data_IF_548901391818
#
_entry.id   IF_548901391818
#
_cell.length_a   1.000
_cell.length_b   1.000
_cell.length_c   1.000
_cell.angle_alpha   90.00
_cell.angle_beta   90.00
_cell.angle_gamma   90.00
#
_symmetry.space_group_name_H-M   'P 1'
#
loop_
_entity.id
_entity.type
_entity.pdbx_description
1 polymer ?
#
# COMPACT_ATOMS: atom_id res chain seq x y z
N UNK A 1 26.98 -19.18 2.29
CA UNK A 1 26.44 -20.08 3.16
C UNK A 1 25.14 -20.04 2.96
N UNK A 2 24.85 -21.55 2.39
CA UNK A 2 23.31 -21.83 2.20
C UNK A 2 22.42 -21.73 2.72
N UNK A 3 21.53 -21.02 2.88
CA UNK A 3 20.12 -21.34 4.31
C UNK A 3 19.09 -22.21 3.41
N UNK A 4 19.18 -23.30 3.76
CA UNK A 4 18.52 -24.16 3.86
C UNK A 4 16.90 -24.04 4.28
N UNK A 5 16.18 -23.50 3.44
CA UNK A 5 14.33 -23.39 3.40
C UNK A 5 13.96 -24.33 3.55
N UNK A 6 13.34 -25.44 4.79
CA UNK A 6 12.88 -26.56 4.77
C UNK A 6 11.20 -26.08 4.89
N UNK A 7 11.00 -26.43 3.82
CA UNK A 7 9.08 -26.40 4.37
C UNK A 7 8.22 -27.76 4.43
N UNK A 8 8.41 -27.53 5.47
CA UNK A 8 7.38 -28.74 6.27
C UNK A 8 5.99 -28.72 5.90
N UNK A 9 5.51 -29.80 4.74
CA UNK A 9 4.47 -30.44 4.45
C UNK A 9 3.55 -31.38 5.70
N UNK A 10 2.91 -30.58 6.61
CA UNK A 10 1.90 -30.91 7.42
C UNK A 10 1.02 -32.04 7.39
N UNK A 11 1.43 -33.35 7.02
CA UNK A 11 0.53 -34.35 6.93
C UNK A 11 -0.77 -34.13 8.31
N UNK A 12 -1.99 -33.79 7.98
CA UNK A 12 -2.86 -33.39 9.23
C UNK A 12 -3.60 -35.11 9.42
N UNK A 13 -3.02 -35.73 10.81
CA UNK A 13 -4.41 -36.47 11.43
C UNK A 13 -4.95 -36.25 11.65
N UNK A 14 -6.38 -36.42 11.50
CA UNK A 14 -8.03 -35.82 12.39
C UNK A 14 -7.96 -36.74 13.77
N UNK A 15 -7.36 -36.41 14.78
CA UNK A 15 -7.61 -37.24 15.98
C UNK A 15 -8.72 -35.80 16.80
N UNK A 16 -9.85 -36.23 16.95
CA UNK A 16 -10.59 -35.32 17.40
C UNK A 16 -9.86 -34.99 19.07
N UNK A 17 -9.38 -33.87 19.18
CA UNK A 17 -9.28 -33.37 20.68
C UNK A 17 -10.00 -32.08 20.98
N UNK A 18 -11.57 -31.61 21.42
CA UNK A 18 -12.20 -30.65 21.69
C UNK A 18 -11.36 -30.02 22.61
N UNK A 19 -10.74 -28.93 22.79
CA UNK A 19 -10.16 -28.50 23.90
C UNK A 19 -10.88 -27.26 23.75
N UNK A 20 -11.08 -26.87 24.93
CA UNK A 20 -11.76 -25.58 24.93
C UNK A 20 -11.09 -24.54 25.28
N UNK A 21 -10.50 -24.64 23.91
CA UNK A 21 -9.44 -22.79 23.90
C UNK A 21 -10.22 -21.85 25.16
N UNK A 22 -9.80 -21.82 26.05
CA UNK A 22 -9.85 -20.45 26.32
C UNK A 22 -9.68 -19.72 26.01
N UNK A 23 -11.21 -18.61 25.34
CA UNK A 23 -10.95 -17.22 24.53
C UNK A 23 -10.24 -16.15 25.40
N UNK A 24 -8.76 -16.15 25.22
CA UNK A 24 -8.56 -15.01 25.88
C UNK A 24 -8.61 -13.56 25.09
N UNK A 25 -9.40 -13.09 26.31
CA UNK A 25 -9.96 -12.02 25.28
C UNK A 25 -9.17 -11.08 24.71
N UNK A 26 -9.18 -11.28 23.57
CA UNK A 26 -8.41 -10.43 22.93
C UNK A 26 -8.87 -8.63 22.69
N UNK A 27 -7.56 -8.25 22.55
CA UNK A 27 -7.77 -6.50 23.36
C UNK A 27 -8.43 -6.16 21.60
N UNK A 28 -9.22 -5.49 21.61
CA UNK A 28 -10.08 -4.51 20.70
C UNK A 28 -9.33 -4.00 19.43
N UNK A 29 -9.23 -4.67 18.33
CA UNK A 29 -8.25 -3.91 17.40
C UNK A 29 -8.04 -2.47 17.59
N UNK A 30 -9.24 -1.75 17.45
CA UNK A 30 -9.17 -0.15 18.33
C UNK A 30 -8.57 0.27 19.23
N UNK A 31 -8.35 -0.52 20.43
CA UNK A 31 -7.30 0.07 21.38
C UNK A 31 -5.85 -0.23 20.72
N UNK A 32 -5.77 -1.39 20.39
CA UNK A 32 -4.37 -1.84 19.71
C UNK A 32 -3.67 -0.63 18.71
N UNK A 33 -4.75 0.00 17.80
CA UNK A 33 -4.43 0.81 16.52
C UNK A 33 -4.12 2.48 17.42
N UNK A 34 -5.00 2.41 18.33
CA UNK A 34 -5.03 3.89 19.12
C UNK A 34 -3.61 3.90 19.72
N UNK A 35 -2.95 2.72 20.51
CA UNK A 35 -1.59 2.33 21.16
C UNK A 35 -0.34 2.61 19.85
N UNK A 36 -0.68 2.07 18.97
CA UNK A 36 0.39 2.23 17.34
C UNK A 36 0.65 3.41 17.31
N UNK A 37 -0.52 4.22 17.30
CA UNK A 37 -0.73 5.33 16.59
C UNK A 37 0.17 6.50 17.34
N UNK A 38 -0.01 6.41 18.67
CA UNK A 38 0.73 7.03 19.83
C UNK A 38 2.01 7.05 19.89
N UNK A 39 2.55 5.23 19.71
CA UNK A 39 3.77 5.03 19.94
C UNK A 39 4.32 5.67 18.32
N UNK A 40 3.36 6.12 17.27
CA UNK A 40 4.59 6.61 15.75
C UNK A 40 4.46 7.89 16.55
N UNK A 41 3.82 8.71 16.86
CA UNK A 41 3.36 10.15 16.89
C UNK A 41 4.73 10.64 18.28
N UNK A 42 4.88 9.92 19.43
CA UNK A 42 6.09 9.76 19.64
C UNK A 42 7.77 9.82 18.94
N UNK A 43 7.40 8.42 18.19
CA UNK A 43 8.47 8.18 17.20
C UNK A 43 8.52 9.06 16.19
N UNK A 44 7.95 10.77 16.06
CA UNK A 44 7.90 11.15 14.80
C UNK A 44 8.77 12.28 14.97
N UNK A 45 8.74 12.63 15.69
CA UNK A 45 9.99 13.64 16.83
C UNK A 45 11.48 12.89 16.76
N UNK A 46 11.68 11.57 17.53
CA UNK A 46 12.64 10.75 17.18
C UNK A 46 13.62 10.82 15.98
N UNK A 47 12.29 9.94 14.73
CA UNK A 47 12.84 9.81 13.33
C UNK A 47 13.02 10.73 12.61
N UNK A 48 12.31 11.95 12.19
CA UNK A 48 12.20 12.83 11.58
C UNK A 48 12.81 14.29 11.90
N UNK A 49 13.07 14.70 12.58
CA UNK A 49 13.89 15.92 13.79
C UNK A 49 15.42 15.72 13.67
N UNK A 50 16.09 16.19 12.31
CA UNK A 50 17.45 15.81 12.91
C UNK A 50 18.27 16.48 13.78
N UNK A 51 17.52 17.71 14.21
CA UNK A 51 18.19 18.50 15.31
C UNK A 51 18.17 17.89 16.95
N UNK A 52 17.35 16.73 16.85
CA UNK A 52 17.21 16.20 17.89
C UNK A 52 17.94 14.78 17.93
N UNK A 53 18.91 13.95 16.80
CA UNK A 53 19.12 13.23 16.57
C UNK A 53 20.38 12.75 17.48
N UNK A 54 20.40 13.94 18.58
CA UNK A 54 21.99 13.83 19.38
C UNK A 54 21.03 13.63 20.62
N UNK A 55 20.04 13.95 21.23
CA UNK A 55 18.88 13.38 22.00
C UNK A 55 18.45 12.13 22.21
N UNK A 56 18.38 11.72 20.98
CA UNK A 56 17.42 10.46 20.99
C UNK A 56 17.90 9.89 21.76
N UNK A 57 17.90 8.33 22.90
CA UNK A 57 18.87 7.73 23.66
C UNK A 57 18.37 5.95 23.02
N UNK A 58 19.53 5.49 22.39
CA UNK A 58 18.98 4.08 21.75
C UNK A 58 17.99 3.38 22.40
N UNK A 59 17.86 3.30 23.60
CA UNK A 59 16.97 2.81 24.75
C UNK A 59 15.68 3.19 24.32
N UNK A 60 15.30 4.55 24.49
CA UNK A 60 13.93 5.00 23.56
C UNK A 60 13.38 4.62 22.16
N UNK A 61 14.59 4.64 21.27
CA UNK A 61 14.08 3.73 19.92
C UNK A 61 13.52 2.23 19.53
N UNK A 62 14.47 1.61 20.85
CA UNK A 62 14.75 0.35 21.13
C UNK A 62 13.21 0.30 21.92
N UNK A 63 12.65 0.50 22.07
CA UNK A 63 11.78 0.63 23.41
C UNK A 63 9.98 0.56 22.24
N UNK A 64 10.28 2.07 21.80
CA UNK A 64 9.18 2.03 20.62
C UNK A 64 9.22 1.01 19.62
N UNK A 65 10.10 0.80 19.07
CA UNK A 65 10.15 -0.46 17.80
C UNK A 65 9.75 -1.46 18.43
N UNK A 66 10.25 -2.41 19.46
CA UNK A 66 9.84 -3.16 20.33
C UNK A 66 8.61 -3.06 20.84
N UNK A 67 7.51 -1.72 21.65
CA UNK A 67 6.25 -2.01 21.38
C UNK A 67 5.22 -1.77 19.87
N UNK A 68 6.52 -1.64 19.11
CA UNK A 68 5.03 -1.84 17.33
C UNK A 68 5.10 -2.84 17.14
N UNK A 69 6.18 -3.98 17.31
CA UNK A 69 6.25 -5.18 16.83
C UNK A 69 5.15 -5.95 17.32
N UNK A 70 5.44 -5.92 18.87
CA UNK A 70 4.39 -6.16 19.86
C UNK A 70 2.94 -5.85 19.36
N UNK A 71 2.50 -5.09 19.17
CA UNK A 71 1.39 -4.65 19.00
C UNK A 71 0.87 -4.93 17.45
N UNK A 72 1.66 -5.29 16.44
CA UNK A 72 1.33 -5.86 15.35
C UNK A 72 1.05 -7.33 15.30
N UNK A 73 1.81 -8.18 16.41
CA UNK A 73 1.43 -9.28 16.66
C UNK A 73 0.26 -8.98 17.68
N UNK A 74 -0.05 -8.63 18.37
CA UNK A 74 -1.64 -8.70 18.65
C UNK A 74 -2.81 -7.91 17.87
N UNK A 75 -2.25 -7.56 17.09
CA UNK A 75 -3.29 -7.11 16.07
C UNK A 75 -3.45 -8.60 14.89
N UNK A 76 -2.60 -9.24 14.98
CA UNK A 76 -2.68 -10.52 14.29
C UNK A 76 -4.25 -11.38 13.99
N UNK A 77 -4.96 -11.69 15.07
CA UNK A 77 -5.89 -12.46 14.77
C UNK A 77 -6.63 -11.99 14.05
N UNK A 78 -7.26 -10.30 14.27
CA UNK A 78 -8.17 -9.71 13.94
C UNK A 78 -7.76 -9.67 11.93
N UNK A 79 -6.25 -9.13 11.83
CA UNK A 79 -5.78 -9.46 10.51
C UNK A 79 -6.13 -10.39 9.67
N UNK A 80 -6.24 -11.42 10.30
CA UNK A 80 -6.14 -12.11 9.62
C UNK A 80 -7.89 -13.19 9.20
N UNK A 81 -8.83 -12.14 10.01
CA UNK A 81 -10.18 -12.22 9.75
C UNK A 81 -10.41 -11.37 8.00
N UNK A 82 -9.59 -10.28 7.84
CA UNK A 82 -9.85 -9.34 6.67
C UNK A 82 -9.76 -9.78 5.70
N UNK A 83 -9.53 -8.95 4.32
CA UNK A 83 -9.71 -9.80 3.07
C UNK A 83 -7.99 -10.29 2.77
N UNK A 84 -7.65 -10.79 1.82
CA UNK A 84 -6.57 -11.18 1.43
C UNK A 84 -5.31 -10.20 1.28
N UNK A 85 -5.49 -8.75 0.45
CA UNK A 85 -4.97 -7.77 0.33
C UNK A 85 -4.88 -7.13 1.88
N UNK A 86 -5.59 -7.01 2.87
CA UNK A 86 -4.99 -6.75 4.04
C UNK A 86 -4.39 -7.65 4.80
N UNK A 87 -4.27 -9.00 5.08
CA UNK A 87 -3.56 -10.11 5.14
C UNK A 87 -2.03 -9.47 4.49
N UNK A 88 -1.78 -9.58 3.51
CA UNK A 88 -0.72 -9.29 2.50
C UNK A 88 0.39 -8.30 2.98
N UNK A 89 -0.52 -7.09 3.20
CA UNK A 89 -0.04 -6.12 3.52
C UNK A 89 0.29 -5.83 5.09
N UNK A 90 -0.47 -6.57 5.57
CA UNK A 90 -0.20 -6.71 7.22
C UNK A 90 1.03 -7.39 7.48
N UNK A 91 1.25 -8.65 6.59
CA UNK A 91 2.69 -9.38 6.40
C UNK A 91 4.13 -8.67 6.15
N UNK A 92 3.93 -7.80 5.07
CA UNK A 92 5.02 -6.86 4.71
C UNK A 92 4.99 -5.56 6.13
N UNK A 93 4.25 -5.25 6.47
CA UNK A 93 4.02 -4.37 7.61
C UNK A 93 4.99 -5.30 8.76
N UNK A 94 4.81 -6.75 8.81
CA UNK A 94 5.32 -7.11 10.28
C UNK A 94 6.34 -7.55 9.98
N UNK A 95 6.58 -8.22 8.96
CA UNK A 95 8.55 -8.33 8.20
C UNK A 95 9.07 -7.09 9.26
N UNK A 96 8.81 -6.10 8.04
CA UNK A 96 9.61 -5.02 8.28
C UNK A 96 10.08 -4.37 9.00
N UNK A 97 8.58 -4.61 10.27
CA UNK A 97 9.20 -3.76 11.65
C UNK A 97 10.06 -5.15 12.10
N UNK A 98 10.10 -6.23 11.94
CA UNK A 98 10.53 -7.10 12.48
C UNK A 98 12.46 -6.73 12.07
N UNK A 99 12.72 -6.97 10.78
CA UNK A 99 13.80 -6.20 10.39
C UNK A 99 14.30 -5.05 10.87
N UNK A 100 13.58 -4.04 10.80
CA UNK A 100 13.65 -3.02 11.80
C UNK A 100 14.30 -2.93 12.94
N UNK A 101 14.07 -3.91 13.81
CA UNK A 101 14.18 -4.39 15.22
C UNK A 101 15.52 -5.25 15.69
N UNK A 102 15.26 -6.14 14.83
CA UNK A 102 17.14 -6.70 14.36
C UNK A 102 17.67 -5.18 14.13
N UNK A 103 17.78 -4.38 13.53
CA UNK A 103 19.02 -3.52 12.86
C UNK A 103 19.14 -2.45 14.46
N UNK A 104 17.74 -1.92 15.08
CA UNK A 104 17.71 -1.38 16.82
C UNK A 104 18.87 -2.50 16.97
N UNK A 105 18.54 -3.88 17.64
CA UNK A 105 19.38 -4.77 18.58
C UNK A 105 20.73 -4.85 17.98
N UNK A 106 21.23 -4.85 16.80
CA UNK A 106 22.61 -4.11 16.38
C UNK A 106 22.82 -3.31 16.59
N UNK A 107 22.43 -2.44 16.68
CA UNK A 107 22.85 -1.10 17.19
C UNK A 107 23.10 -0.38 16.19
N UNK A 108 22.31 -0.70 15.15
CA UNK A 108 22.63 1.07 13.92
C UNK A 108 21.71 1.69 14.10
N UNK A 109 21.60 2.92 14.59
CA UNK A 109 20.62 3.34 14.67
C UNK A 109 20.17 4.32 13.82
N UNK A 110 20.96 4.67 12.65
CA UNK A 110 21.06 5.46 11.87
C UNK A 110 20.00 4.93 10.66
N UNK A 111 20.76 3.59 10.10
CA UNK A 111 20.18 2.82 9.50
C UNK A 111 18.51 2.19 9.84
N UNK A 112 17.90 2.32 10.88
CA UNK A 112 16.99 1.82 12.05
C UNK A 112 16.14 3.36 11.51
N UNK A 113 16.34 4.88 11.90
CA UNK A 113 15.37 5.41 11.66
C UNK A 113 15.36 5.64 10.07
N UNK A 114 16.33 5.34 9.10
CA UNK A 114 16.29 5.59 7.68
C UNK A 114 15.22 4.28 7.39
N UNK A 115 14.89 3.43 7.98
CA UNK A 115 13.49 2.32 7.81
C UNK A 115 12.51 2.84 8.27
N UNK A 116 12.40 3.07 9.56
CA UNK A 116 11.04 4.26 10.30
C UNK A 116 10.48 5.33 9.58
N UNK A 117 11.59 5.77 8.59
CA UNK A 117 10.79 6.86 7.66
C UNK A 117 9.73 6.15 7.28
N UNK A 118 9.81 4.71 6.64
CA UNK A 118 8.97 4.03 5.44
C UNK A 118 7.34 3.10 5.94
N UNK A 119 7.32 3.46 7.49
CA UNK A 119 6.96 2.70 8.23
C UNK A 119 5.31 3.79 8.11
N UNK A 120 5.22 4.91 7.65
CA UNK A 120 3.76 5.54 7.86
C UNK A 120 3.40 5.17 6.19
N UNK A 121 4.00 4.85 5.19
CA UNK A 121 3.98 4.46 4.03
C UNK A 121 3.08 3.14 3.91
N UNK A 122 3.98 2.51 4.23
CA UNK A 122 3.51 0.87 4.90
C UNK A 122 2.49 0.83 5.40
N UNK A 123 1.94 1.85 6.52
CA UNK A 123 0.51 2.03 7.23
C UNK A 123 -0.22 2.24 6.48
N UNK A 124 0.11 3.40 5.32
CA UNK A 124 -1.20 3.64 4.32
C UNK A 124 -1.84 2.76 3.42
N UNK A 125 -0.85 1.32 3.09
CA UNK A 125 -1.38 0.52 2.53
C UNK A 125 -2.06 -0.39 2.91
N UNK A 126 -2.35 -0.33 4.02
CA UNK A 126 -3.66 -1.08 4.83
C UNK A 126 -4.73 -0.15 4.97
N UNK A 127 -4.50 1.17 5.30
CA UNK A 127 -5.97 2.16 5.83
C UNK A 127 -5.96 2.97 4.76
N UNK A 128 -5.52 2.83 3.23
CA UNK A 128 -6.30 3.04 2.16
C UNK A 128 -7.02 2.38 1.46
N UNK A 129 -7.18 0.91 2.05
CA UNK A 129 -8.05 -0.12 1.12
C UNK A 129 -9.60 -0.07 1.88
N UNK A 130 -9.80 0.86 2.57
CA UNK A 130 -11.16 1.10 2.66
C UNK A 130 -11.34 2.86 3.01
N UNK A 131 -13.08 2.92 2.99
CA UNK A 131 -13.43 4.38 3.22
C UNK A 131 -13.41 4.72 4.79
N UNK A 132 -13.34 3.74 5.44
CA UNK A 132 -13.42 4.55 7.39
C UNK A 132 -12.58 5.46 7.21
N UNK A 133 -13.08 6.96 7.81
CA UNK A 133 -12.78 7.78 8.66
C UNK A 133 -12.49 7.30 9.71
N UNK A 134 -11.41 7.93 10.51
CA UNK A 134 -10.86 7.31 12.29
C UNK A 134 -10.48 8.38 12.50
N UNK A 135 -11.19 9.07 13.50
CA UNK A 135 -10.68 10.21 14.29
C UNK A 135 -10.01 9.39 15.63
N UNK A 136 -9.01 8.42 15.62
CA UNK A 136 -8.93 7.99 16.68
C UNK A 136 -7.74 8.43 17.47
N UNK A 137 -7.02 9.38 17.04
CA UNK A 137 -6.62 10.61 17.66
C UNK A 137 -6.32 12.16 18.22
N UNK A 138 -7.52 12.34 18.81
CA UNK A 138 -8.25 13.67 19.04
C UNK A 138 -7.24 14.39 19.99
N UNK A 139 -6.57 13.76 20.53
CA UNK A 139 -5.42 14.07 21.59
C UNK A 139 -4.08 14.34 21.37
N UNK A 140 -3.59 14.30 19.80
CA UNK A 140 -2.37 14.61 19.71
C UNK A 140 -2.21 15.87 18.82
N UNK A 141 -1.43 16.73 19.75
CA UNK A 141 -1.44 18.37 19.58
C UNK A 141 -0.61 17.79 18.28
N UNK A 142 -1.43 19.11 17.11
CA UNK A 142 -0.61 19.61 15.61
C UNK A 142 0.88 20.40 16.51
N UNK A 143 0.98 21.01 17.58
CA UNK A 143 2.45 21.70 17.94
C UNK A 143 3.45 20.85 18.26
N UNK A 144 3.52 18.86 17.73
CA UNK A 144 4.72 17.90 18.38
C UNK A 144 5.16 17.92 16.86
N UNK A 145 4.39 18.58 15.65
CA UNK A 145 5.18 18.16 14.70
C UNK A 145 5.37 19.19 14.24
N UNK A 146 7.38 19.21 13.47
CA UNK A 146 7.65 20.99 12.73
C UNK A 146 7.18 21.42 11.68
N UNK A 147 6.33 20.65 10.74
CA UNK A 147 5.73 21.17 9.71
C UNK A 147 4.51 21.12 9.84
N UNK A 148 3.66 21.50 9.28
CA UNK A 148 1.81 21.43 8.65
C UNK A 148 1.89 19.93 7.87
N UNK A 149 3.04 20.08 6.89
CA UNK A 149 3.37 18.66 6.85
C UNK A 149 3.44 17.42 7.17
N UNK A 150 4.13 17.27 8.53
CA UNK A 150 4.45 16.31 9.12
C UNK A 150 3.23 15.95 9.80
N UNK A 151 2.66 17.01 9.87
CA UNK A 151 1.08 16.68 10.97
C UNK A 151 -0.05 16.06 9.85
N UNK A 152 0.27 16.36 8.28
CA UNK A 152 -0.67 15.72 7.43
C UNK A 152 -0.65 14.73 6.94
N UNK A 153 0.57 14.38 7.44
CA UNK A 153 1.18 12.84 7.02
C UNK A 153 1.05 11.77 8.21
N UNK A 154 0.86 12.26 9.08
CA UNK A 154 0.13 11.43 10.24
C UNK A 154 -1.01 11.48 10.31
N UNK A 155 -1.96 12.10 9.56
CA UNK A 155 -3.46 12.31 9.91
C UNK A 155 -4.02 11.38 8.83
N UNK A 156 -3.43 11.29 7.44
CA UNK A 156 -3.30 10.79 6.67
C UNK A 156 -3.62 8.75 6.99
N UNK A 157 -2.12 9.02 7.35
CA UNK A 157 -1.46 7.35 8.47
C UNK A 157 -2.31 6.97 8.92
N UNK A 158 -3.53 7.76 9.56
CA UNK A 158 -4.33 7.37 10.80
C UNK A 158 -5.92 7.62 10.74
N UNK A 159 -5.82 7.24 9.29
CA UNK A 159 -7.26 7.84 8.49
C UNK A 159 -7.99 8.96 9.11
N UNK A 160 -7.28 9.80 9.59
CA UNK A 160 -8.11 11.02 9.63
C UNK A 160 -8.18 12.11 8.17
N UNK A 161 -8.65 12.06 7.24
CA UNK A 161 -8.16 12.66 5.88
C UNK A 161 -9.10 13.74 6.27
N UNK A 162 -9.87 14.09 6.16
CA UNK A 162 -9.95 15.63 7.00
C UNK A 162 -9.19 16.93 7.43
N UNK A 163 -8.69 15.85 8.45
CA UNK A 163 -7.56 17.25 9.31
C UNK A 163 -6.33 16.51 8.09
N UNK A 164 -5.94 15.26 7.05
CA UNK A 164 -4.82 15.56 6.10
C UNK A 164 -5.28 16.44 5.20
N UNK A 165 -5.83 16.82 4.81
CA UNK A 165 -6.76 17.40 3.73
C UNK A 165 -6.40 18.94 4.04
N UNK A 166 -6.48 19.47 4.97
CA UNK A 166 -6.63 20.63 5.55
C UNK A 166 -5.12 21.47 6.11
N UNK A 167 -4.53 19.72 6.53
CA UNK A 167 -2.56 20.80 6.72
C UNK A 167 -2.07 20.57 5.82
N UNK A 168 -2.17 19.87 4.75
CA UNK A 168 -1.85 19.87 3.65
C UNK A 168 -2.32 20.90 2.64
N UNK A 169 -3.40 21.52 2.84
CA UNK A 169 -3.64 22.78 2.43
C UNK A 169 -2.96 23.65 3.01
N UNK A 170 -2.95 23.83 4.20
CA UNK A 170 -2.06 25.09 5.17
C UNK A 170 -0.84 24.80 5.17
N UNK A 171 -0.01 24.00 4.31
CA UNK A 171 1.40 23.39 4.05
C UNK A 171 1.76 24.50 3.11
N UNK A 172 0.86 23.79 1.77
CA UNK A 172 0.60 24.81 0.32
C UNK A 172 0.43 25.87 0.49
N UNK A 173 -0.05 26.66 1.08
CA UNK A 173 -0.11 28.06 1.17
C UNK A 173 0.99 28.43 1.97
N UNK A 174 1.83 28.13 2.50
CA UNK A 174 3.11 28.51 3.50
C UNK A 174 4.39 28.50 2.80
N UNK A 175 4.13 28.00 0.95
CA UNK A 175 5.22 27.99 0.48
C UNK A 175 6.61 28.45 0.43
N UNK A 176 6.68 29.43 1.48
CA UNK A 176 8.12 30.37 1.66
C UNK A 176 9.31 29.12 1.88
N UNK A 177 10.21 28.61 1.24
CA UNK A 177 11.36 27.67 1.17
C UNK A 177 10.41 25.98 1.23
N UNK A 178 9.00 26.16 0.32
CA UNK A 178 8.70 24.70 0.62
C UNK A 178 9.47 23.82 -0.51
N UNK A 179 9.88 22.73 -0.55
CA UNK A 179 11.03 21.58 -1.37
C UNK A 179 9.53 21.11 -2.41
N UNK A 180 10.04 21.30 -3.90
CA UNK A 180 8.71 20.86 -5.04
C UNK A 180 8.63 19.33 -4.62
N UNK A 181 9.63 18.15 -3.75
CA UNK A 181 9.19 17.29 -3.64
C UNK A 181 7.73 17.25 -2.76
N UNK A 182 8.29 18.17 -1.87
CA UNK A 182 7.17 17.62 -0.62
C UNK A 182 5.34 18.92 -1.00
N UNK A 183 5.86 19.14 -1.99
CA UNK A 183 4.69 20.18 -2.35
C UNK A 183 3.84 18.74 -3.57
N UNK A 184 4.44 18.34 -4.20
CA UNK A 184 3.70 17.12 -5.34
C UNK A 184 3.57 16.12 -4.15
N UNK A 185 4.10 15.43 -3.43
CA UNK A 185 3.79 14.97 -2.21
C UNK A 185 2.53 15.41 -1.68
N UNK A 186 2.49 16.27 -1.09
CA UNK A 186 1.33 16.52 -0.37
C UNK A 186 -0.14 16.81 -1.53
N UNK A 187 0.25 16.90 -2.42
CA UNK A 187 -0.92 16.99 -3.89
C UNK A 187 -1.57 15.81 -4.30
N UNK A 188 -0.56 14.83 -4.69
CA UNK A 188 -0.47 13.43 -4.86
C UNK A 188 -1.29 13.03 -3.76
N UNK A 189 -1.15 12.82 -2.18
CA UNK A 189 -1.66 12.53 -1.28
C UNK A 189 -3.18 12.97 -0.80
N UNK A 190 -3.67 14.19 -1.16
CA UNK A 190 -5.14 15.09 -1.50
C UNK A 190 -5.71 14.25 -2.67
N UNK A 191 -5.23 13.66 -3.99
CA UNK A 191 -5.52 12.98 -5.08
C UNK A 191 -5.79 11.81 -4.42
N UNK A 192 -4.83 11.17 -3.84
CA UNK A 192 -5.43 9.77 -3.07
C UNK A 192 -6.66 9.99 -2.25
N UNK A 193 -6.79 10.52 -1.55
CA UNK A 193 -7.89 10.95 -0.74
C UNK A 193 -9.73 10.95 -2.00
N UNK A 194 -8.88 11.68 -2.31
CA UNK A 194 -10.18 11.92 -3.43
C UNK A 194 -10.85 10.97 -4.33
N UNK A 195 -10.04 10.44 -5.19
CA UNK A 195 -9.83 9.40 -6.25
C UNK A 195 -9.98 7.76 -5.69
N UNK A 196 -9.11 7.94 -4.56
CA UNK A 196 -9.04 6.53 -4.19
C UNK A 196 -10.20 6.23 -2.87
N UNK A 197 -9.93 7.15 -2.08
CA UNK A 197 -10.67 7.15 -0.12
C UNK A 197 -12.01 7.50 -0.75
N UNK A 198 -12.42 8.67 -0.38
CA UNK A 198 -13.46 9.19 -0.22
C UNK A 198 -13.94 8.69 -1.83
N UNK A 199 -13.79 8.78 -2.76
CA UNK A 199 -13.95 8.71 -4.19
C UNK A 199 -15.14 9.96 -4.25
N UNK A 200 -14.79 10.88 -4.20
CA UNK A 200 -14.79 12.18 -4.10
C UNK A 200 -14.28 13.06 -5.79
N UNK A 201 -14.85 12.77 -6.69
CA UNK A 201 -13.75 13.10 -7.75
C UNK A 201 -13.43 14.69 -7.90
N UNK A 202 -14.82 15.14 -8.30
CA UNK A 202 -15.27 16.29 -8.63
C UNK A 202 -14.35 17.38 -7.29
N UNK A 203 -14.63 17.27 -5.86
CA UNK A 203 -14.19 17.59 -4.85
C UNK A 203 -12.48 17.62 -4.73
N UNK A 204 -12.14 16.51 -5.56
CA UNK A 204 -10.78 16.46 -5.74
C UNK A 204 -9.97 17.51 -6.67
N UNK A 205 -10.95 17.99 -7.56
CA UNK A 205 -10.70 18.49 -8.96
C UNK A 205 -10.20 20.31 -8.63
N UNK A 206 -11.99 20.30 -7.74
CA UNK A 206 -11.81 22.04 -7.50
C UNK A 206 -10.49 22.23 -6.20
N UNK A 207 -10.28 21.35 -5.37
CA UNK A 207 -9.27 21.43 -4.11
C UNK A 207 -8.20 21.69 -5.39
N UNK A 208 -7.51 20.93 -6.22
CA UNK A 208 -6.51 20.53 -6.91
C UNK A 208 -5.97 22.40 -7.75
N UNK A 209 -7.68 22.72 -8.23
CA UNK A 209 -7.33 24.08 -9.02
C UNK A 209 -6.68 25.04 -8.67
N UNK A 210 -7.21 25.15 -7.22
CA UNK A 210 -6.43 26.38 -6.06
C UNK A 210 -5.08 26.26 -5.92
N UNK A 211 -4.33 25.54 -6.54
CA UNK A 211 -2.92 25.81 -6.47
C UNK A 211 -2.09 25.85 -8.02
N UNK A 212 -3.11 25.91 -8.96
CA UNK A 212 -3.05 26.21 -10.36
C UNK A 212 -2.58 27.65 -10.26
N UNK A 213 -2.93 28.20 -9.91
CA UNK A 213 -2.64 29.99 -9.71
C UNK A 213 -1.73 30.12 -8.67
N UNK A 214 -1.08 29.49 -8.30
CA UNK A 214 0.03 29.91 -7.45
C UNK A 214 0.93 29.95 -8.29
N UNK A 215 2.29 30.46 -7.98
CA UNK A 215 3.34 30.94 -8.84
C UNK A 215 4.64 30.63 -8.28
N UNK A 216 4.67 29.84 -7.20
CA UNK A 216 5.33 29.07 -6.21
C UNK A 216 5.81 27.47 -6.84
N UNK A 217 4.29 27.30 -7.38
CA UNK A 217 4.25 25.66 -7.27
C UNK A 217 5.11 25.93 -9.38
N UNK A 218 6.51 24.63 -9.52
CA UNK A 218 7.19 24.68 -10.22
C UNK A 218 6.43 24.94 -11.78
N UNK A 219 6.57 24.96 -12.94
CA UNK A 219 5.74 24.15 -14.17
C UNK A 219 5.42 22.65 -14.27
N UNK A 220 6.57 21.59 -14.02
CA UNK A 220 6.58 20.55 -14.37
C UNK A 220 5.29 19.89 -13.54
N UNK A 221 5.46 20.32 -11.65
CA UNK A 221 4.12 20.05 -11.32
C UNK A 221 2.97 20.56 -11.23
N UNK A 222 2.90 21.57 -11.94
CA UNK A 222 1.61 22.89 -12.06
C UNK A 222 0.99 21.65 -13.60
N UNK A 223 1.95 21.28 -14.52
CA UNK A 223 1.28 20.41 -15.73
C UNK A 223 0.88 18.82 -14.84
N UNK A 224 1.98 18.42 -13.87
CA UNK A 224 1.35 17.08 -13.68
C UNK A 224 -0.43 17.36 -12.87
N UNK A 225 -0.39 18.81 -12.40
CA UNK A 225 -1.35 18.85 -11.48
C UNK A 225 -2.69 19.01 -12.76
N UNK A 226 -2.20 19.29 -13.55
CA UNK A 226 -3.59 19.83 -14.20
C UNK A 226 -4.01 18.62 -15.47
N UNK A 227 -3.01 17.70 -15.19
CA UNK A 227 -3.74 16.47 -15.91
C UNK A 227 -3.98 15.83 -14.92
N UNK A 228 -4.16 15.60 -13.69
CA UNK A 228 -4.37 15.26 -12.67
C UNK A 228 -6.37 15.93 -11.96
N UNK A 229 -6.44 16.96 -12.57
CA UNK A 229 -7.65 17.66 -12.80
C UNK A 229 -8.35 17.38 -13.85
N UNK A 230 -7.91 16.97 -15.00
CA UNK A 230 -8.46 16.23 -16.31
C UNK A 230 -8.74 15.14 -15.96
N UNK A 231 -8.01 14.06 -15.51
CA UNK A 231 -8.86 13.02 -14.89
C UNK A 231 -9.52 12.73 -14.01
N UNK A 232 -9.83 13.56 -12.96
CA UNK A 232 -10.59 13.74 -12.23
C UNK A 232 -12.06 14.41 -12.90
N UNK A 233 -11.84 14.85 -13.89
CA UNK A 233 -13.44 15.53 -14.46
C UNK A 233 -13.65 14.84 -14.93
N UNK A 234 -12.97 13.39 -15.86
CA UNK A 234 -13.43 12.59 -17.07
C UNK A 234 -13.91 11.42 -16.07
N UNK A 235 -13.19 11.00 -14.86
CA UNK A 235 -13.63 10.36 -14.15
C UNK A 235 -15.26 10.21 -13.50
N UNK A 236 -15.21 11.55 -13.37
CA UNK A 236 -16.93 12.53 -12.61
C UNK A 236 -17.69 11.85 -13.76
N UNK A 237 -17.67 12.15 -14.80
CA UNK A 237 -18.74 12.30 -16.17
C UNK A 237 -18.88 11.24 -16.14
N UNK A 238 -18.13 9.76 -15.71
CA UNK A 238 -18.70 8.25 -16.29
C UNK A 238 -19.45 7.63 -15.10
N UNK A 239 -19.42 7.79 -14.09
CA UNK A 239 -20.81 7.09 -13.26
C UNK A 239 -20.65 6.12 -12.42
N UNK A 240 -18.96 5.77 -12.65
CA UNK A 240 -18.18 4.72 -12.23
C UNK A 240 -18.38 4.94 -10.60
N UNK A 241 -18.33 5.97 -9.88
CA UNK A 241 -17.91 5.80 -8.74
C UNK A 241 -19.05 5.12 -7.73
N UNK A 242 -20.13 5.24 -8.34
CA UNK A 242 -21.49 4.49 -7.57
C UNK A 242 -21.85 3.19 -8.05
N UNK A 243 -20.97 2.66 -8.57
CA UNK A 243 -21.62 1.34 -9.39
C UNK A 243 -20.98 -0.09 -8.19
N UNK A 244 -22.10 -0.32 -7.96
CA UNK A 244 -21.14 -1.79 -6.51
C UNK A 244 -21.79 -3.29 -7.10
N UNK A 245 -22.40 -3.38 -8.55
CA UNK A 245 -21.68 -4.89 -8.73
C UNK A 245 -20.63 -4.75 -9.53
N UNK A 246 -19.95 -6.27 -9.02
CA UNK A 246 -18.71 -6.76 -9.78
C UNK A 246 -19.26 -6.37 -11.42
N UNK A 247 -19.73 -7.71 -11.81
CA UNK A 247 -20.16 -7.48 -13.45
C UNK A 247 -19.78 -6.38 -14.23
N UNK A 248 -20.51 -5.29 -13.45
CA UNK A 248 -20.39 -4.19 -14.33
C UNK A 248 -19.05 -3.28 -14.15
N UNK A 249 -18.32 -3.40 -12.86
CA UNK A 249 -16.75 -3.13 -12.06
C UNK A 249 -16.13 -3.97 -12.81
N UNK A 250 -16.28 -5.19 -13.60
CA UNK A 250 -15.31 -6.05 -14.30
C UNK A 250 -15.38 -5.64 -16.33
N UNK A 251 -16.98 -4.83 -16.61
CA UNK A 251 -17.32 -4.65 -17.74
C UNK A 251 -16.44 -2.70 -17.49
N UNK A 252 -16.49 -2.36 -16.08
CA UNK A 252 -15.44 -1.50 -16.03
C UNK A 252 -13.83 -1.50 -16.17
N UNK A 253 -13.31 -2.48 -15.47
CA UNK A 253 -12.18 -3.52 -15.35
C UNK A 253 -12.05 -3.41 -17.09
N UNK A 254 -12.68 -3.87 -18.02
CA UNK A 254 -12.53 -4.39 -19.42
C UNK A 254 -12.47 -3.08 -20.00
N UNK A 255 -13.48 -2.18 -19.91
CA UNK A 255 -13.61 -1.04 -20.35
C UNK A 255 -12.41 -0.25 -20.55
N UNK A 256 -12.15 0.29 -19.22
CA UNK A 256 -10.63 1.13 -19.01
C UNK A 256 -9.52 0.76 -19.17
N UNK A 257 -9.16 -0.52 -18.67
CA UNK A 257 -8.49 -1.60 -18.81
C UNK A 257 -8.32 -2.29 -20.68
N UNK A 258 -8.82 -2.15 -21.54
CA UNK A 258 -9.24 -2.47 -22.56
C UNK A 258 -9.01 -1.09 -23.19
N UNK A 259 -8.73 0.16 -23.11
CA UNK A 259 -8.84 1.52 -23.59
C UNK A 259 -6.93 1.87 -22.88
N UNK A 260 -6.56 1.60 -21.72
CA UNK A 260 -5.28 1.25 -21.09
C UNK A 260 -4.81 0.57 -22.06
N UNK A 261 -4.82 -1.17 -22.42
CA UNK A 261 -4.45 -1.84 -23.57
C UNK A 261 -4.29 -1.44 -24.51
N UNK A 262 -4.95 -0.46 -25.04
CA UNK A 262 -4.79 -0.28 -26.57
C UNK A 262 -3.15 0.53 -26.79
N UNK A 263 -2.66 1.11 -25.42
CA UNK A 263 -1.19 1.41 -25.49
C UNK A 263 -0.29 0.32 -25.22
N UNK A 264 -0.33 -0.05 -24.93
CA UNK A 264 0.36 -1.54 -24.23
C UNK A 264 -0.07 -1.16 -23.13
N UNK A 265 0.02 -2.36 -22.08
CA UNK A 265 0.55 -1.77 -19.92
C UNK A 265 1.43 -1.26 -20.07
N UNK A 266 1.94 -0.39 -20.59
CA UNK A 266 3.15 1.48 -20.60
C UNK A 266 2.97 0.63 -19.14
N UNK A 267 4.25 0.77 -18.37
CA UNK A 267 4.81 0.75 -17.10
C UNK A 267 4.89 1.88 -16.74
N UNK A 268 4.66 2.80 -17.48
CA UNK A 268 4.53 4.19 -17.45
C UNK A 268 2.76 5.07 -18.03
N UNK A 269 1.85 4.66 -17.10
CA UNK A 269 0.83 5.88 -17.42
C UNK A 269 0.91 7.35 -17.53
N UNK A 270 0.33 7.73 -18.09
CA UNK A 270 0.35 9.24 -18.12
C UNK A 270 -0.25 9.98 -16.90
N UNK A 271 0.07 10.98 -16.53
CA UNK A 271 -0.74 11.09 -14.87
C UNK A 271 -1.92 11.63 -14.98
N UNK A 272 -3.14 11.62 -16.46
CA UNK A 272 -3.91 11.70 -16.38
C UNK A 272 -4.99 10.37 -16.10
N UNK A 273 -4.32 9.23 -16.53
CA UNK A 273 -4.06 7.89 -16.64
C UNK A 273 -4.05 7.36 -15.22
N UNK A 274 -3.10 8.12 -14.41
CA UNK A 274 -3.31 7.52 -13.28
C UNK A 274 -4.01 7.81 -11.95
N UNK A 275 -5.27 8.46 -12.49
CA UNK A 275 -5.87 8.96 -11.66
C UNK A 275 -7.32 7.68 -12.17
N UNK A 276 -7.31 7.65 -13.02
CA UNK A 276 -8.26 5.97 -13.03
C UNK A 276 -7.72 4.97 -12.54
N UNK A 277 -6.26 4.63 -12.16
CA UNK A 277 -5.33 3.26 -11.30
C UNK A 277 -5.50 3.90 -10.37
N UNK A 278 -5.67 4.70 -9.82
CA UNK A 278 -5.79 5.33 -7.94
C UNK A 278 -7.15 4.65 -7.97
N UNK A 279 -8.23 5.10 -8.53
CA UNK A 279 -9.67 5.02 -8.11
C UNK A 279 -10.36 3.61 -8.47
N UNK A 280 -9.42 2.50 -9.52
CA UNK A 280 -9.80 1.28 -9.53
C UNK A 280 -9.31 0.53 -8.67
N UNK A 281 -7.90 0.72 -8.00
CA UNK A 281 -7.25 0.06 -6.80
C UNK A 281 -8.07 0.37 -5.63
N UNK A 282 -8.93 1.55 -5.77
CA UNK A 282 -10.10 1.47 -4.04
C UNK A 282 -11.26 1.21 -4.90
N UNK A 283 -11.75 0.54 -5.54
CA UNK A 283 -12.81 0.07 -5.98
C UNK A 283 -12.54 -1.40 -5.54
N UNK A 284 -11.58 -1.66 -6.46
CA UNK A 284 -10.77 -3.37 -5.84
C UNK A 284 -10.96 -3.64 -4.62
N UNK A 285 -10.41 -2.99 -3.47
CA UNK A 285 -9.74 -3.16 -2.36
C UNK A 285 -11.53 -2.89 -1.75
N UNK A 286 -12.49 -2.24 -1.77
CA UNK A 286 -14.02 -2.06 -1.27
C UNK A 286 -14.36 -3.64 -1.47
N UNK A 287 -13.88 -3.85 -2.97
CA UNK A 287 -14.84 -5.51 -3.53
C UNK A 287 -14.01 -6.48 -2.56
N UNK A 288 -12.31 -6.63 -2.36
CA UNK A 288 -11.99 -7.68 -1.45
C UNK A 288 -12.76 -7.76 -0.10
N UNK A 289 -13.10 -6.19 0.65
CA UNK A 289 -13.43 -6.02 1.89
C UNK A 289 -14.71 -6.79 1.99
N UNK A 290 -15.52 -6.81 1.00
CA UNK A 290 -17.12 -6.61 1.18
C UNK A 290 -17.68 -8.45 0.56
N UNK A 291 -17.17 -9.04 1.10
CA UNK A 291 -17.32 -10.75 0.56
C UNK A 291 -17.68 -11.38 -0.89
N UNK A 292 -16.45 -10.47 -1.59
CA UNK A 292 -15.66 -11.69 -2.82
C UNK A 292 -16.44 -12.84 -2.99
N UNK A 293 -16.72 -13.08 -3.98
CA UNK A 293 -16.58 -14.30 -4.73
C UNK A 293 -15.55 -14.54 -4.73
N UNK A 294 -15.17 -16.42 -4.06
CA UNK A 294 -13.87 -16.64 -4.33
C UNK A 294 -13.30 -16.85 -5.68
N UNK A 295 -14.19 -16.48 -6.70
CA UNK A 295 -13.44 -16.95 -8.24
C UNK A 295 -12.64 -15.86 -8.67
N UNK A 296 -13.64 -14.70 -8.02
CA UNK A 296 -12.82 -13.34 -8.57
C UNK A 296 -11.51 -12.92 -7.95
N UNK A 297 -11.19 -13.29 -6.92
CA UNK A 297 -10.23 -13.10 -5.56
C UNK A 297 -9.07 -12.32 -6.60
N UNK A 298 -8.49 -14.02 -7.52
CA UNK A 298 -7.24 -14.09 -7.93
C UNK A 298 -7.23 -12.87 -9.52
N UNK A 299 -8.47 -12.82 -9.87
CA UNK A 299 -8.60 -11.64 -11.09
C UNK A 299 -8.36 -10.08 -10.38
N UNK A 300 -8.94 -9.91 -8.98
CA UNK A 300 -8.28 -8.56 -8.41
C UNK A 300 -7.18 -8.57 -8.00
N UNK A 301 -6.55 -9.45 -7.61
CA UNK A 301 -5.24 -9.71 -6.85
C UNK A 301 -4.27 -9.13 -8.19
N UNK A 302 -4.44 -9.79 -9.46
CA UNK A 302 -3.97 -9.39 -10.41
C UNK A 302 -4.10 -7.59 -10.74
N UNK A 303 -5.39 -7.36 -10.82
CA UNK A 303 -5.29 -5.83 -11.24
C UNK A 303 -4.67 -4.91 -10.48
N UNK A 304 -4.90 -5.41 -8.62
CA UNK A 304 -4.00 -4.49 -7.75
C UNK A 304 -2.64 -5.09 -8.53
N UNK A 305 -2.24 -5.54 -8.75
CA UNK A 305 -0.44 -5.51 -8.60
C UNK A 305 -0.27 -4.76 -10.02
N UNK A 306 -0.96 -4.82 -11.14
CA UNK A 306 -1.36 -3.83 -12.03
C UNK A 306 -0.89 -2.21 -11.49
N UNK A 307 -2.38 -1.91 -10.75
CA UNK A 307 -2.46 -0.59 -9.89
C UNK A 307 -1.06 -0.24 -9.75
N UNK A 308 -0.86 -1.00 -8.58
CA UNK A 308 0.62 -0.71 -7.92
C UNK A 308 1.49 -0.29 -8.94
N UNK A 309 2.00 -0.99 -9.49
CA UNK A 309 2.94 -1.13 -10.53
C UNK A 309 3.02 0.77 -11.12
N UNK A 310 1.83 0.95 -11.63
CA UNK A 310 1.63 1.73 -12.79
C UNK A 310 1.40 3.04 -11.48
N UNK A 311 1.35 2.91 -10.81
CA UNK A 311 1.50 4.03 -9.80
C UNK A 311 2.35 4.75 -9.33
N UNK A 312 3.70 4.03 -9.83
CA UNK A 312 5.28 4.62 -9.01
C UNK A 312 5.20 4.57 -7.82
N UNK A 313 3.85 4.34 -6.69
CA UNK A 313 3.96 4.63 -5.57
C UNK A 313 5.44 3.41 -5.53
N UNK A 314 6.37 4.26 -4.56
CA UNK A 314 8.05 3.55 -4.19
C UNK A 314 7.27 3.11 -2.97
N UNK A 315 6.32 3.41 -2.64
CA UNK A 315 5.61 2.41 -1.25
C UNK A 315 5.17 1.20 -1.16
N UNK A 316 5.04 0.20 -2.64
CA UNK A 316 4.04 -0.13 -2.81
C UNK A 316 4.61 -1.70 -3.94
N UNK A 317 6.04 -1.02 -4.27
CA UNK A 317 6.69 -2.10 -5.38
C UNK A 317 6.99 -3.50 -4.66
N UNK A 318 6.89 -3.95 -3.72
CA UNK A 318 6.46 -5.08 -3.26
C UNK A 318 4.92 -5.45 -3.00
N UNK A 319 3.93 -4.99 -3.12
CA UNK A 319 2.49 -5.53 -2.68
C UNK A 319 2.19 -5.72 -4.23
N UNK A 320 2.73 -5.22 -5.13
CA UNK A 320 2.11 -5.72 -6.60
C UNK A 320 2.65 -7.82 -6.78
N UNK A 321 4.20 -7.69 -6.16
CA UNK A 321 4.86 -8.72 -6.48
C UNK A 321 4.31 -9.80 -5.06
N UNK A 322 3.85 -9.46 -4.28
CA UNK A 322 2.84 -10.37 -3.01
C UNK A 322 1.38 -10.95 -4.03
N UNK A 323 0.99 -9.74 -4.50
CA UNK A 323 -0.59 -9.82 -4.82
C UNK A 323 -0.52 -11.03 -6.17
N UNK A 324 0.69 -10.81 -6.74
CA UNK A 324 1.04 -11.98 -8.24
C UNK A 324 1.32 -13.24 -7.42
N UNK A 325 2.25 -13.30 -6.19
CA UNK A 325 2.72 -14.29 -5.74
C UNK A 325 1.50 -15.59 -4.81
N UNK A 326 0.76 -14.54 -4.41
CA UNK A 326 -0.42 -15.18 -3.71
C UNK A 326 -1.48 -15.78 -4.64
N UNK A 327 -1.62 -14.79 -5.81
CA UNK A 327 -3.23 -15.00 -6.80
C UNK A 327 -2.17 -16.63 -7.81
N UNK A 328 -0.68 -16.91 -7.89
CA UNK A 328 -0.17 -17.72 -7.89
C UNK A 328 -0.25 -19.16 -7.12
N UNK A 329 0.41 -18.51 -6.16
CA UNK A 329 0.46 -20.01 -4.99
C UNK A 329 -1.29 -19.93 -4.29
N UNK A 330 -1.97 -19.88 -4.11
CA UNK A 330 -3.63 -19.70 -3.48
C UNK A 330 -4.58 -20.33 -4.15
N UNK A 331 -3.87 -19.95 -5.77
CA UNK A 331 -5.12 -20.16 -7.14
C UNK A 331 -4.67 -20.66 -8.58
N UNK A 332 -3.40 -21.60 -7.83
CA UNK A 332 -2.69 -22.35 -9.07
C UNK A 332 -3.15 -22.97 -9.99
N UNK A 333 -4.73 -23.11 -9.97
CA UNK A 333 -5.48 -24.10 -10.97
C UNK A 333 -6.56 -22.93 -12.00
N UNK A 334 -6.20 -21.57 -10.98
CA UNK A 334 -7.34 -20.31 -11.94
C UNK A 334 -6.57 -20.22 -13.15
N UNK A 335 -7.34 -19.58 -14.01
CA UNK A 335 -6.61 -18.98 -15.58
C UNK A 335 -6.20 -17.70 -15.33
N UNK A 336 -6.15 -16.99 -13.93
CA UNK A 336 -5.47 -15.84 -14.10
C UNK A 336 -3.70 -16.33 -13.22
N UNK A 337 -3.88 -17.24 -12.94
CA UNK A 337 -2.68 -18.15 -11.99
C UNK A 337 -1.10 -17.64 -13.21
N UNK A 338 -1.75 -17.75 -14.53
CA UNK A 338 -0.95 -17.75 -15.78
C UNK A 338 -0.57 -16.45 -16.07
N UNK A 339 -2.02 -15.59 -15.75
CA UNK A 339 -1.55 -14.40 -16.07
C UNK A 339 -0.50 -13.39 -15.10
N UNK A 340 -0.92 -13.81 -14.42
CA UNK A 340 -0.37 -13.85 -12.47
C UNK A 340 1.58 -13.75 -12.78
N UNK A 341 1.25 -14.95 -13.07
CA UNK A 341 2.91 -15.64 -13.39
C UNK A 341 3.49 -14.66 -14.45
N UNK A 342 3.08 -14.49 -15.58
CA UNK A 342 3.53 -14.07 -16.76
C UNK A 342 3.86 -12.22 -16.69
N UNK A 343 3.01 -11.64 -15.88
CA UNK A 343 2.91 -10.36 -15.15
C UNK A 343 4.62 -10.14 -14.29
N UNK A 344 4.56 -10.86 -13.75
CA UNK A 344 5.51 -11.06 -11.84
C UNK A 344 6.94 -11.37 -12.72
N UNK A 345 6.58 -12.13 -13.92
CA UNK A 345 8.16 -12.56 -14.55
C UNK A 345 8.75 -11.62 -15.48
N UNK A 346 7.59 -10.86 -16.69
CA UNK A 346 7.96 -9.91 -17.28
C UNK A 346 8.51 -8.58 -16.64
N UNK A 347 8.04 -8.24 -15.11
CA UNK A 347 8.22 -6.87 -14.57
C UNK A 347 9.48 -7.55 -13.81
N UNK A 348 9.81 -8.46 -13.16
CA UNK A 348 11.62 -8.87 -12.88
C UNK A 348 12.05 -8.77 -14.04
N UNK A 349 11.88 -9.40 -15.21
CA UNK A 349 12.78 -9.53 -16.44
C UNK A 349 13.02 -7.51 -16.66
N UNK A 350 12.34 -7.03 -16.62
CA UNK A 350 12.30 -5.55 -16.79
C UNK A 350 13.12 -5.04 -15.99
N UNK A 351 12.82 -5.48 -14.59
CA UNK A 351 13.68 -4.59 -13.47
C UNK A 351 15.27 -4.68 -13.37
N UNK A 352 15.60 -6.13 -14.43
CA UNK A 352 16.69 -6.52 -14.44
C UNK A 352 17.59 -6.19 -15.72
N UNK A 353 16.78 -5.35 -16.58
CA UNK A 353 17.23 -5.42 -17.84
C UNK A 353 18.09 -3.91 -18.03
N UNK A 354 19.64 -3.60 -18.57
CA UNK A 354 19.55 -2.72 -18.51
C UNK A 354 20.29 -2.89 -19.85
N UNK A 355 21.37 -1.76 -20.44
CA UNK A 355 21.85 -1.54 -21.60
C UNK A 355 22.98 -2.53 -21.55
N UNK A 356 23.38 -3.75 -20.90
CA UNK A 356 24.29 -4.71 -20.96
C UNK A 356 22.88 -5.96 -21.39
N UNK A 357 21.83 -5.78 -21.66
CA UNK A 357 20.89 -7.01 -21.53
C UNK A 357 20.12 -7.45 -20.03
N UNK A 358 19.75 -8.28 -20.21
CA UNK A 358 19.10 -8.86 -18.87
C UNK A 358 19.75 -9.70 -17.80
N UNK A 359 20.19 -9.48 -16.93
CA UNK A 359 20.75 -10.34 -15.80
C UNK A 359 19.84 -10.58 -14.48
N UNK A 360 19.32 -11.78 -14.78
CA UNK A 360 18.26 -12.26 -13.66
C UNK A 360 19.19 -12.52 -12.08
N UNK A 361 19.14 -12.03 -11.32
CA UNK A 361 20.11 -12.86 -10.16
C UNK A 361 19.21 -14.03 -10.10
N UNK A 362 19.70 -15.48 -9.04
CA UNK A 362 19.93 -16.64 -9.20
C UNK A 362 18.52 -16.72 -8.27
N UNK A 363 18.36 -16.27 -6.92
CA UNK A 363 17.49 -16.27 -6.25
C UNK A 363 16.01 -16.02 -7.24
N UNK A 364 15.91 -15.41 -7.91
CA UNK A 364 15.07 -14.20 -8.72
C UNK A 364 14.98 -15.65 -9.76
N UNK A 365 15.55 -15.95 -10.51
CA UNK A 365 15.16 -16.79 -11.43
C UNK A 365 14.62 -18.12 -11.03
N UNK A 366 15.26 -18.61 -9.60
CA UNK A 366 15.06 -20.18 -8.96
C UNK A 366 13.45 -20.06 -8.35
N UNK A 367 13.35 -18.77 -8.35
CA UNK A 367 11.57 -18.25 -7.67
C UNK A 367 10.45 -18.56 -8.70
N UNK A 368 11.19 -17.69 -10.12
CA UNK A 368 10.14 -17.64 -11.02
C UNK A 368 9.60 -19.21 -11.52
N UNK A 369 11.24 -20.21 -11.40
CA UNK A 369 11.24 -21.81 -11.98
C UNK A 369 9.87 -22.35 -11.31
N UNK A 370 10.43 -21.78 -9.64
CA UNK A 370 9.38 -22.75 -8.48
C UNK A 370 7.92 -22.49 -8.97
N UNK A 371 7.78 -20.93 -9.20
CA UNK A 371 6.30 -20.53 -9.08
C UNK A 371 5.77 -21.37 -10.52
N UNK A 372 6.40 -21.32 -12.07
CA UNK A 372 5.88 -22.28 -13.42
C UNK A 372 5.69 -23.60 -12.83
N UNK A 373 6.43 -24.09 -11.90
CA UNK A 373 6.46 -25.17 -11.66
C UNK A 373 4.72 -25.74 -10.81
N UNK A 374 4.52 -24.75 -10.07
CA UNK A 374 3.15 -24.64 -9.41
C UNK A 374 1.88 -24.45 -10.95
N UNK A 375 2.23 -23.55 -11.13
CA UNK A 375 1.38 -23.28 -12.46
C UNK A 375 1.09 -24.18 -14.03
N UNK A 376 1.88 -24.91 -13.63
CA UNK A 376 1.84 -25.94 -14.75
C UNK A 376 1.46 -27.55 -14.53
N UNK A 377 1.66 -27.74 -12.99
CA UNK A 377 0.68 -29.04 -12.68
C UNK A 377 -0.50 -29.21 -12.31
N UNK A 378 -0.61 -27.36 -11.92
CA UNK A 378 -2.11 -27.64 -11.74
C UNK A 378 -3.04 -27.59 -12.69
N UNK A 379 -2.47 -27.05 -14.62
CA UNK A 379 -3.30 -27.39 -15.31
C UNK A 379 -2.65 -28.42 -16.16
N UNK A 380 -1.98 -29.19 -15.74
CA UNK A 380 -2.67 -30.49 -15.94
C UNK A 380 -3.52 -31.31 -15.58
N UNK A 381 -3.93 -31.38 -13.92
CA UNK A 381 -4.75 -32.37 -13.50
C UNK A 381 -6.08 -31.90 -13.76
N UNK A 382 -6.43 -30.53 -14.21
CA UNK A 382 -8.05 -30.26 -14.61
C UNK A 382 -8.35 -30.94 -16.07
N UNK A 383 -7.06 -31.14 -16.57
CA UNK A 383 -7.39 -32.36 -18.05
C UNK A 383 -7.37 -33.17 -17.68
N UNK A 384 -7.86 -34.12 -16.97
CA UNK A 384 -7.98 -35.47 -16.57
C UNK A 384 -9.13 -35.74 -15.96
#
# INVERSE_FOLDING_TARGET
MKKNFIWICGLSFLIGATTAYAKASEKPIHKTMSELGQTIALLNVEVFDESLRAGTSKTDLKKSVGKMVQLFNEAKPHMQQHSVAYQISYEVMAQYLDDIQAVVNHGDIDLARGMLKTVPQLCAGCHTQDNQQKKLFPSVDPKKFKTDLQYADFSFVTRDYDNAVKYYEKYLISLENAKDEDIERALKKILVIYAQVKKEPQKGAEILTKYLSNNTINKSIREKVNEWIKGLNELESSSIVDEKSLEKRQAYIDYYLNQLKSHNVSYFASEKDKVFYMTLRGLLYEYLNNNPVQNDIPVVLYWLAVCDRTLEYSFFDNLADLYLKECILSYSSHSYARKCLNEYESYMKFAFTGSSGTYLPADISDEIEFLKGIVNRSLSDDKN
#
